data_IF_921122641630
#
_entry.id   IF_921122641630
#
_cell.length_a   1.000
_cell.length_b   1.000
_cell.length_c   1.000
_cell.angle_alpha   90.00
_cell.angle_beta   90.00
_cell.angle_gamma   90.00
#
_symmetry.space_group_name_H-M   'P 1'
#
loop_
_entity.id
_entity.type
_entity.pdbx_description
1 polymer ?
#
# COMPACT_ATOMS: atom_id res chain seq x y z
N UNK A 1 15.73 19.87 -6.56
CA UNK A 1 14.50 20.01 -5.94
C UNK A 1 14.59 20.99 -4.67
N UNK A 2 13.65 21.30 -3.67
CA UNK A 2 13.96 22.36 -3.15
C UNK A 2 13.02 21.04 -1.71
N UNK A 3 12.15 20.46 -2.14
CA UNK A 3 11.80 19.05 -1.38
C UNK A 3 11.81 17.79 -1.79
N UNK A 4 11.56 16.69 -0.95
CA UNK A 4 11.53 15.10 -1.36
C UNK A 4 10.50 14.69 -0.97
N UNK A 5 9.45 14.26 -1.63
CA UNK A 5 8.65 13.63 -1.06
C UNK A 5 8.56 11.65 -1.25
N UNK A 6 8.38 10.99 -0.65
CA UNK A 6 8.96 9.18 -0.20
C UNK A 6 8.52 8.82 0.92
N UNK A 7 8.19 7.15 0.78
CA UNK A 7 8.54 6.52 2.17
C UNK A 7 9.52 5.57 1.55
N UNK A 8 10.36 5.06 2.90
CA UNK A 8 11.29 4.36 3.35
C UNK A 8 11.48 2.89 2.29
N UNK A 9 12.25 2.12 1.64
CA UNK A 9 12.51 1.64 0.60
C UNK A 9 11.99 1.55 -0.49
N UNK A 10 11.10 2.62 -0.63
CA UNK A 10 11.03 3.26 -2.47
C UNK A 10 11.27 4.62 -2.43
N UNK A 11 12.45 5.47 -2.03
CA UNK A 11 12.76 6.61 -2.18
C UNK A 11 13.81 6.74 -0.88
N UNK A 12 13.44 6.44 0.40
CA UNK A 12 14.20 7.33 1.33
C UNK A 12 14.98 5.44 1.33
N UNK A 13 16.18 5.66 2.15
CA UNK A 13 16.55 4.37 2.79
C UNK A 13 17.74 4.99 4.00
N UNK A 14 18.19 4.04 5.00
CA UNK A 14 19.13 4.87 6.05
C UNK A 14 20.88 4.84 5.41
N UNK A 15 20.86 3.59 4.46
CA UNK A 15 21.67 3.75 3.90
C UNK A 15 22.30 4.97 2.77
N UNK A 16 21.26 5.12 1.71
CA UNK A 16 21.49 6.48 0.85
C UNK A 16 20.91 7.50 1.62
N UNK A 17 19.72 7.59 1.09
CA UNK A 17 18.90 8.88 1.32
C UNK A 17 17.94 9.09 2.56
N UNK A 18 18.24 9.76 3.60
CA UNK A 18 17.56 10.23 5.04
C UNK A 18 17.13 11.68 5.21
N UNK A 19 16.11 11.74 5.50
CA UNK A 19 15.54 12.99 5.66
C UNK A 19 17.11 14.12 6.51
N UNK A 20 17.38 13.62 7.29
CA UNK A 20 18.78 14.32 7.79
C UNK A 20 19.97 14.37 6.81
N UNK A 21 20.62 13.80 5.75
CA UNK A 21 21.23 13.72 4.77
C UNK A 21 20.74 15.23 3.91
N UNK A 22 19.08 14.87 3.65
CA UNK A 22 18.45 15.95 2.80
C UNK A 22 18.64 17.24 3.39
N UNK A 23 18.33 17.51 4.79
CA UNK A 23 18.25 18.83 5.74
C UNK A 23 20.10 19.53 5.30
N UNK A 24 20.92 18.68 5.79
CA UNK A 24 22.28 19.23 4.81
C UNK A 24 22.45 19.42 3.91
N UNK A 25 21.45 19.71 2.30
CA UNK A 25 21.65 20.24 1.69
C UNK A 25 20.47 21.23 1.22
N UNK A 26 20.22 21.56 2.24
CA UNK A 26 18.22 22.25 2.81
C UNK A 26 17.12 22.09 1.70
N UNK A 27 17.34 20.68 1.62
CA UNK A 27 16.33 19.93 0.81
C UNK A 27 15.33 19.58 1.79
N UNK A 28 13.72 20.13 2.34
CA UNK A 28 12.79 19.51 2.77
C UNK A 28 12.20 18.30 2.37
N UNK A 29 11.87 17.83 3.68
CA UNK A 29 11.54 16.15 3.09
C UNK A 29 10.09 15.85 4.17
N UNK A 30 9.33 14.79 3.50
CA UNK A 30 8.18 14.40 4.04
C UNK A 30 8.78 12.81 3.73
N UNK A 31 8.20 11.98 4.90
CA UNK A 31 8.04 11.02 5.11
C UNK A 31 6.78 10.27 5.10
N UNK A 32 6.51 9.24 3.89
CA UNK A 32 4.94 9.12 4.23
C UNK A 32 4.86 7.84 5.28
N UNK A 33 3.81 8.09 6.03
CA UNK A 33 3.70 7.68 7.46
C UNK A 33 3.55 6.19 7.59
N UNK A 34 3.12 5.85 6.22
CA UNK A 34 2.97 4.01 6.02
C UNK A 34 4.16 3.44 6.47
N UNK A 35 5.04 4.36 5.99
CA UNK A 35 6.72 3.31 5.57
C UNK A 35 7.48 3.05 6.65
N UNK A 36 7.12 4.16 7.62
CA UNK A 36 7.48 4.49 8.80
C UNK A 36 7.92 2.59 9.49
N UNK A 37 7.06 1.71 9.16
CA UNK A 37 7.78 0.71 9.76
C UNK A 37 8.81 -0.30 10.08
N UNK A 38 9.37 0.76 8.30
CA UNK A 38 10.68 -0.21 8.06
C UNK A 38 11.99 0.77 8.80
N UNK A 39 11.80 1.86 9.77
CA UNK A 39 12.87 2.58 10.30
C UNK A 39 12.27 2.45 11.62
N UNK A 40 11.14 2.00 12.61
CA UNK A 40 10.71 1.65 13.79
C UNK A 40 9.33 1.26 13.94
N UNK A 41 8.56 1.22 15.22
CA UNK A 41 7.13 1.18 15.06
C UNK A 41 6.32 1.91 15.15
N UNK A 42 4.94 1.86 14.33
CA UNK A 42 4.42 2.54 14.41
C UNK A 42 3.06 2.46 14.75
N UNK A 43 1.63 2.61 14.75
CA UNK A 43 0.61 2.13 14.60
C UNK A 43 -0.12 1.52 13.24
N UNK A 44 -0.90 0.51 13.49
CA UNK A 44 -1.04 -0.41 12.48
C UNK A 44 -1.65 0.86 11.16
N UNK A 45 -1.71 -0.02 10.24
CA UNK A 45 -1.83 0.87 8.72
C UNK A 45 -3.65 0.59 8.95
N UNK A 46 -4.09 1.80 8.17
CA UNK A 46 -5.11 2.52 8.53
C UNK A 46 -5.71 3.61 7.41
N UNK A 47 -7.02 3.68 7.08
CA UNK A 47 -7.19 4.91 6.45
C UNK A 47 -6.83 5.97 6.67
N UNK A 48 -6.52 6.17 8.26
CA UNK A 48 -6.54 7.50 8.68
C UNK A 48 -5.11 7.74 8.69
N UNK A 49 -3.96 7.02 8.84
CA UNK A 49 -2.48 7.27 7.45
C UNK A 49 -2.47 7.57 6.72
N UNK A 50 -2.94 7.46 5.16
CA UNK A 50 -3.50 7.77 4.18
C UNK A 50 -4.02 9.30 4.56
N UNK A 51 -5.02 9.55 5.19
CA UNK A 51 -5.44 10.91 5.17
C UNK A 51 -4.48 11.89 5.87
N UNK A 52 -3.83 11.56 7.12
CA UNK A 52 -2.79 12.08 7.51
C UNK A 52 -1.90 12.94 6.66
N UNK A 53 -1.56 11.60 5.77
CA UNK A 53 0.23 12.22 4.69
C UNK A 53 -0.91 13.34 3.01
N UNK A 54 -2.06 12.99 3.07
CA UNK A 54 -2.87 13.85 2.16
C UNK A 54 -2.80 15.22 2.85
N UNK A 55 -3.67 15.70 4.07
CA UNK A 55 -3.46 16.12 5.17
C UNK A 55 -2.09 16.95 5.09
N UNK A 56 -1.21 16.40 5.77
CA UNK A 56 0.10 17.19 5.66
C UNK A 56 1.01 17.37 4.66
N UNK A 57 0.57 16.77 3.24
CA UNK A 57 1.01 17.60 1.74
C UNK A 57 0.18 18.75 1.68
N UNK A 58 -1.11 18.50 2.06
CA UNK A 58 -2.05 19.80 1.72
C UNK A 58 -1.43 21.11 2.76
N UNK A 59 -0.77 21.22 3.92
CA UNK A 59 0.09 22.06 4.68
C UNK A 59 1.20 22.77 4.43
N UNK A 60 2.12 21.54 3.95
CA UNK A 60 2.82 21.80 2.92
C UNK A 60 2.94 22.42 1.64
N UNK A 61 1.95 22.27 0.52
CA UNK A 61 1.88 23.31 -0.09
C UNK A 61 0.82 24.13 -0.08
N UNK A 62 0.22 24.30 0.84
CA UNK A 62 -0.75 25.90 0.80
C UNK A 62 -2.12 24.62 0.43
N UNK A 63 -2.34 24.09 0.18
CA UNK A 63 -3.72 23.63 -0.71
C UNK A 63 -4.55 22.43 -0.08
N UNK A 64 -5.17 23.18 0.97
CA UNK A 64 -5.63 22.58 2.41
C UNK A 64 -6.92 22.58 1.96
N UNK A 65 -8.11 23.43 1.02
CA UNK A 65 -8.96 22.71 0.39
C UNK A 65 -9.45 21.85 -0.01
N UNK A 66 -8.58 22.16 -1.27
CA UNK A 66 -8.15 20.52 -2.28
C UNK A 66 -7.58 19.15 -1.43
N UNK A 67 -7.21 19.46 -0.38
CA UNK A 67 -6.48 18.21 0.47
C UNK A 67 -8.17 18.13 1.26
N UNK A 68 -8.86 18.34 1.81
CA UNK A 68 -10.12 18.13 2.76
C UNK A 68 -11.18 17.86 1.76
N UNK A 69 -11.27 18.18 0.17
CA UNK A 69 -12.04 17.62 -0.51
C UNK A 69 -11.59 16.24 -1.22
N UNK A 70 -10.17 16.12 -1.17
CA UNK A 70 -10.24 14.81 -2.15
C UNK A 70 -10.13 13.89 -0.69
N UNK A 71 -9.63 13.99 0.68
CA UNK A 71 -10.38 13.13 2.05
C UNK A 71 -11.46 13.09 2.09
N UNK A 72 -12.43 14.03 1.91
CA UNK A 72 -13.77 14.02 1.79
C UNK A 72 -14.15 12.61 0.98
N UNK A 73 -14.00 12.93 -0.27
CA UNK A 73 -14.19 11.89 -1.65
C UNK A 73 -13.40 10.26 -0.89
N UNK A 74 -12.22 10.24 -0.37
CA UNK A 74 -12.34 8.83 -0.13
C UNK A 74 -12.61 8.76 1.09
N UNK A 75 -13.02 9.41 1.60
CA UNK A 75 -14.27 8.88 2.93
C UNK A 75 -15.42 8.55 2.57
N UNK A 76 -15.87 8.93 1.75
CA UNK A 76 -17.29 8.54 0.98
C UNK A 76 -16.84 7.46 0.16
N UNK A 77 -16.11 7.22 -0.23
CA UNK A 77 -15.72 6.33 -1.43
C UNK A 77 -15.92 4.74 -0.55
N UNK A 78 -14.75 4.84 0.73
CA UNK A 78 -14.46 3.95 1.47
C UNK A 78 -16.20 3.56 2.34
N UNK A 79 -16.96 4.59 3.23
CA UNK A 79 -18.25 4.25 3.52
C UNK A 79 -19.27 3.71 2.42
N UNK A 80 -19.06 4.05 1.37
CA UNK A 80 -19.60 3.33 0.13
C UNK A 80 -19.55 1.79 -0.15
N UNK A 81 -17.97 1.74 0.12
CA UNK A 81 -18.15 0.54 -0.25
C UNK A 81 -18.17 -0.68 1.31
N UNK A 82 -18.11 -0.32 2.47
CA UNK A 82 -17.75 -0.78 3.54
C UNK A 82 -19.59 -0.82 4.22
N UNK A 83 -20.10 0.05 3.64
CA UNK A 83 -22.01 -0.38 3.62
C UNK A 83 -23.04 -1.16 2.79
N UNK A 84 -22.07 -1.22 1.54
CA UNK A 84 -22.22 -2.53 0.32
C UNK A 84 -21.97 -3.64 1.03
N UNK A 85 -20.88 -3.78 1.63
CA UNK A 85 -20.15 -5.17 1.85
C UNK A 85 -20.89 -5.83 3.45
N UNK A 86 -21.46 -4.81 4.15
CA UNK A 86 -21.83 -5.16 5.48
C UNK A 86 -23.13 -6.24 4.94
N UNK A 87 -23.84 -5.55 3.66
CA UNK A 87 -24.65 -6.95 3.63
C UNK A 87 -24.28 -8.47 3.57
N UNK A 88 -23.05 -8.48 3.13
CA UNK A 88 -22.73 -9.86 2.74
C UNK A 88 -22.62 -10.90 4.04
N UNK A 89 -23.37 -12.20 3.41
CA UNK A 89 -23.43 -13.21 4.32
C UNK A 89 -22.37 -14.05 4.76
N UNK A 90 -21.20 -14.26 3.84
CA UNK A 90 -20.14 -14.49 4.12
C UNK A 90 -18.50 -13.28 3.75
N UNK A 91 -17.40 -13.46 4.23
CA UNK A 91 -16.67 -13.05 4.36
C UNK A 91 -15.18 -13.86 3.27
N UNK A 92 -15.21 -13.84 2.35
CA UNK A 92 -14.03 -14.23 0.87
C UNK A 92 -13.16 -14.71 1.99
N UNK A 93 -11.77 -15.52 1.78
CA UNK A 93 -10.58 -15.96 1.37
C UNK A 93 -10.06 -15.24 0.43
N UNK A 94 -8.72 -14.17 0.40
CA UNK A 94 -8.49 -13.57 -0.38
C UNK A 94 -6.58 -13.92 0.14
N UNK A 95 -6.11 -13.88 -1.73
CA UNK A 95 -4.86 -13.97 -1.35
C UNK A 95 -4.96 -12.60 -2.36
N UNK A 96 -3.63 -11.80 -2.10
CA UNK A 96 -3.07 -11.01 -3.37
C UNK A 96 -1.53 -11.43 -3.86
N UNK A 97 -1.79 -11.35 -5.14
CA UNK A 97 -0.70 -12.22 -5.86
C UNK A 97 0.09 -10.98 -6.82
N UNK A 98 1.65 -10.85 -6.21
CA UNK A 98 2.53 -10.63 -6.77
C UNK A 98 3.32 -11.26 -7.57
N UNK A 99 3.46 -11.20 -9.22
CA UNK A 99 4.29 -12.06 -9.96
C UNK A 99 3.52 -13.38 -10.43
N UNK A 100 2.07 -13.53 -9.86
CA UNK A 100 1.19 -14.62 -10.71
C UNK A 100 1.82 -15.21 -11.70
N UNK A 101 2.52 -14.29 -12.73
CA UNK A 101 2.50 -14.75 -14.58
C UNK A 101 3.79 -15.47 -14.40
N UNK A 102 4.91 -15.77 -13.48
CA UNK A 102 6.04 -16.38 -13.41
C UNK A 102 5.62 -17.25 -12.87
N UNK A 103 6.72 -18.58 -13.03
CA UNK A 103 6.71 -20.09 -11.94
C UNK A 103 7.77 -19.48 -10.70
N UNK A 104 7.81 -18.53 -10.51
CA UNK A 104 8.73 -18.23 -9.47
C UNK A 104 7.26 -18.39 -8.35
N UNK A 105 7.48 -18.54 -6.60
CA UNK A 105 7.22 -18.70 -5.92
C UNK A 105 6.39 -17.13 -5.74
N UNK A 106 4.95 -17.35 -5.54
CA UNK A 106 4.33 -15.60 -5.65
C UNK A 106 5.00 -14.88 -4.57
N UNK A 107 4.75 -13.60 -4.46
CA UNK A 107 4.75 -12.72 -3.28
C UNK A 107 3.54 -12.35 -3.20
N UNK A 108 3.10 -12.96 -1.56
CA UNK A 108 2.11 -12.16 -1.38
C UNK A 108 1.91 -10.80 -0.24
N UNK A 109 1.01 -10.98 0.85
CA UNK A 109 0.85 -9.56 1.74
C UNK A 109 0.93 -10.28 3.37
N UNK A 110 1.05 -9.85 4.41
CA UNK A 110 0.66 -9.91 5.80
C UNK A 110 -0.05 -8.80 5.75
N UNK A 111 -0.19 -8.76 7.48
CA UNK A 111 -1.07 -7.75 8.12
C UNK A 111 -0.42 -6.14 8.01
N UNK A 112 0.95 -5.85 7.54
CA UNK A 112 1.19 -5.01 7.51
C UNK A 112 0.72 -4.10 6.18
N UNK A 113 0.77 -4.85 5.08
CA UNK A 113 0.42 -5.09 3.78
C UNK A 113 -0.97 -3.87 3.75
N UNK A 114 -0.88 -2.57 2.72
CA UNK A 114 -2.18 -1.99 2.61
C UNK A 114 -3.16 -2.81 1.91
N UNK A 115 -3.11 -3.68 0.71
CA UNK A 115 -4.25 -3.90 0.13
C UNK A 115 -4.56 -5.02 1.10
N UNK A 116 -4.20 -5.69 2.42
CA UNK A 116 -4.63 -6.26 3.58
C UNK A 116 -5.56 -5.12 3.98
N UNK A 117 -5.27 -4.39 4.40
CA UNK A 117 -6.51 -3.55 4.56
C UNK A 117 -7.64 -3.27 3.83
N UNK A 118 -7.06 -3.07 2.43
CA UNK A 118 -8.36 -2.83 1.45
C UNK A 118 -9.56 -4.31 1.14
N UNK A 119 -8.56 -5.67 1.48
CA UNK A 119 -9.19 -6.62 1.68
C UNK A 119 -10.54 -6.72 2.63
N UNK A 120 -9.94 -6.01 3.83
CA UNK A 120 -10.76 -5.75 5.03
C UNK A 120 -11.85 -5.07 4.80
N UNK A 121 -11.24 -3.62 4.38
CA UNK A 121 -12.90 -2.82 3.82
C UNK A 121 -13.92 -3.26 2.81
N UNK A 122 -13.04 -4.27 2.09
CA UNK A 122 -13.61 -4.45 0.85
C UNK A 122 -15.13 -5.84 1.59
N UNK A 123 -14.80 -6.65 3.00
CA UNK A 123 -15.49 -7.39 3.46
C UNK A 123 -14.56 -8.78 3.36
N UNK A 124 -13.51 -8.90 2.41
CA UNK A 124 -12.90 -9.96 2.57
C UNK A 124 -12.36 -10.44 3.67
N UNK A 125 -11.05 -11.53 3.67
CA UNK A 125 -10.41 -11.61 4.70
C UNK A 125 -8.59 -12.19 4.32
N UNK A 126 -7.81 -11.80 4.62
CA UNK A 126 -6.45 -11.71 4.00
C UNK A 126 -6.26 -13.19 4.36
N UNK A 127 -5.54 -14.47 3.54
CA UNK A 127 -5.26 -15.80 3.95
C UNK A 127 -4.14 -15.97 4.48
N UNK A 128 -3.28 -14.71 4.71
CA UNK A 128 -2.10 -14.62 5.35
C UNK A 128 -1.67 -13.66 6.97
N UNK A 129 -3.30 -13.32 7.32
CA UNK A 129 -2.86 -12.85 8.45
C UNK A 129 -2.45 -12.82 9.30
N UNK A 130 -1.48 -14.13 9.82
CA UNK A 130 -0.94 -14.63 10.95
C UNK A 130 1.17 -14.45 10.56
N UNK A 131 1.12 -13.69 9.35
CA UNK A 131 2.13 -12.76 8.86
C UNK A 131 2.24 -11.82 9.56
N UNK A 132 2.98 -11.22 10.24
CA UNK A 132 3.68 -9.89 10.69
C UNK A 132 4.61 -8.77 10.05
N UNK A 133 4.16 -8.77 8.33
CA UNK A 133 4.57 -8.15 6.79
C UNK A 133 3.67 -7.67 6.50
N UNK A 134 4.78 -6.72 5.89
CA UNK A 134 4.50 -6.19 4.77
C UNK A 134 4.16 -7.06 3.45
N UNK A 135 4.97 -7.34 2.53
CA UNK A 135 4.97 -8.58 1.58
C UNK A 135 6.06 -9.52 1.45
N UNK A 136 5.57 -10.66 1.19
CA UNK A 136 6.31 -11.79 1.82
C UNK A 136 6.13 -13.02 0.93
N UNK A 137 7.43 -13.60 0.57
CA UNK A 137 7.09 -14.61 -0.69
C UNK A 137 7.04 -15.85 0.12
N UNK A 138 5.98 -16.92 -0.88
CA UNK A 138 5.30 -18.06 -0.41
C UNK A 138 5.34 -19.60 -0.85
N UNK A 139 5.37 -20.26 -1.01
CA UNK A 139 5.50 -21.17 -1.89
C UNK A 139 4.13 -22.04 -2.17
N UNK A 140 4.12 -22.30 -4.07
CA UNK A 140 2.78 -22.81 -4.43
C UNK A 140 1.89 -24.19 -3.81
N UNK A 141 3.08 -24.16 -2.76
CA UNK A 141 2.15 -25.81 -1.74
C UNK A 141 1.10 -25.12 -0.49
N UNK A 142 1.74 -23.80 -0.12
CA UNK A 142 1.53 -22.52 0.78
C UNK A 142 -0.35 -22.35 0.96
N UNK A 143 -0.31 -21.94 -0.82
CA UNK A 143 -1.08 -21.23 -1.76
C UNK A 143 -2.22 -22.20 -1.56
N UNK A 144 -1.71 -23.44 -1.85
CA UNK A 144 -2.86 -24.64 -2.44
C UNK A 144 -3.64 -24.78 -0.53
N UNK A 145 -2.44 -24.85 0.22
CA UNK A 145 -3.01 -25.21 1.80
C UNK A 145 -3.71 -24.49 2.15
N UNK A 146 -3.93 -23.16 1.99
CA UNK A 146 -4.44 -21.85 2.79
C UNK A 146 -5.89 -21.58 1.62
N UNK A 147 -5.59 -22.33 0.49
CA UNK A 147 -7.41 -22.31 -0.41
C UNK A 147 -8.03 -21.11 -0.16
N UNK A 148 -7.46 -20.11 -0.94
CA UNK A 148 -8.05 -18.54 -0.90
C UNK A 148 -9.16 -18.94 -2.29
N UNK A 149 -10.32 -18.28 -1.58
CA UNK A 149 -11.52 -18.34 -2.76
C UNK A 149 -11.27 -17.42 -3.99
N UNK A 150 -10.18 -16.48 -3.28
CA UNK A 150 -10.27 -15.57 -4.61
C UNK A 150 -8.67 -14.76 -4.37
N UNK A 151 -8.38 -14.15 -5.89
CA UNK A 151 -6.81 -14.55 -6.11
C UNK A 151 -6.46 -12.68 -6.48
N UNK A 152 -6.56 -11.51 -5.73
CA UNK A 152 -6.19 -10.67 -6.56
C UNK A 152 -5.00 -10.16 -7.09
N UNK A 153 -4.84 -10.28 -8.25
CA UNK A 153 -3.49 -10.36 -9.21
C UNK A 153 -2.79 -8.91 -9.06
N UNK A 154 -1.92 -8.34 -8.67
CA UNK A 154 -1.58 -6.98 -9.05
C UNK A 154 -0.85 -7.53 -10.87
N UNK A 155 -1.58 -6.66 -11.39
CA UNK A 155 -0.87 -7.00 -13.15
C UNK A 155 0.07 -5.50 -13.40
N UNK A 156 1.13 -6.01 -13.15
CA UNK A 156 2.51 -5.05 -13.04
C UNK A 156 2.53 -4.82 -14.83
N UNK A 157 1.69 -3.83 -15.75
CA UNK A 157 1.85 -3.74 -17.21
C UNK A 157 3.58 -3.50 -16.97
N UNK A 158 3.95 -4.74 -18.40
CA UNK A 158 5.73 -5.34 -18.71
C UNK A 158 5.21 -4.38 -20.23
N UNK A 159 5.74 -3.00 -20.11
CA UNK A 159 6.05 -2.28 -21.04
C UNK A 159 6.63 -2.92 -22.28
N UNK A 160 6.35 -4.17 -22.74
CA UNK A 160 6.59 -4.10 -24.14
C UNK A 160 6.97 -2.97 -25.38
N UNK A 161 7.51 -2.11 -24.74
CA UNK A 161 7.84 -1.57 -26.09
C UNK A 161 7.75 -1.98 -27.39
N UNK A 162 6.71 -2.48 -27.94
CA UNK A 162 7.16 -3.00 -29.44
C UNK A 162 7.64 -1.31 -30.37
N UNK A 163 8.43 -1.70 -30.75
CA UNK A 163 9.31 -0.69 -31.41
C UNK A 163 8.26 -0.69 -32.83
N UNK A 164 8.16 0.49 -32.98
CA UNK A 164 7.24 0.74 -34.06
C UNK A 164 8.27 0.36 -35.83
N UNK A 165 7.50 0.13 -36.57
CA UNK A 165 8.40 -0.11 -37.85
C UNK A 165 8.74 0.92 -38.28
N UNK A 166 9.92 1.26 -38.73
CA UNK A 166 10.36 2.37 -39.60
C UNK A 166 9.85 2.43 -40.73
#
# INVERSE_FOLDING_TARGET
>A
ADFYFAGWQYGFSEADVTPAKLAGFDVKSYALYESCIRIGPRPPISMETMYADVSALGRIFGVMAEAEALIAGYRSRVTAVVDRTAKASTRPRIMYCGGCNTDSPPRTIGTEGMPRLLFDLAGGRNVYDDIKDSYVNVSWDTVIDRAPEWIVISNRASRTRTASPT
#
